data_IF_427075746928
#
_entry.id   IF_427075746928
#
_cell.length_a   1.000
_cell.length_b   1.000
_cell.length_c   1.000
_cell.angle_alpha   90.00
_cell.angle_beta   90.00
_cell.angle_gamma   90.00
#
_symmetry.space_group_name_H-M   'P 1'
#
loop_
_entity.id
_entity.type
_entity.pdbx_description
1 polymer ?
#
# COMPACT_ATOMS: atom_id res chain seq x y z
N UNK A 1 31.27 -17.40 -56.10
CA UNK A 1 31.00 -16.68 -55.84
C UNK A 1 29.01 -16.17 -55.85
N UNK A 2 28.02 -16.84 -56.41
CA UNK A 2 26.48 -17.25 -56.11
C UNK A 2 26.04 -17.62 -54.83
N UNK A 3 26.92 -18.87 -54.45
CA UNK A 3 26.42 -19.40 -52.78
C UNK A 3 26.81 -18.37 -51.73
N UNK A 4 28.07 -17.59 -51.90
CA UNK A 4 28.99 -16.29 -51.05
C UNK A 4 27.92 -15.52 -50.58
N UNK A 5 27.46 -15.41 -52.03
CA UNK A 5 26.81 -13.87 -52.20
C UNK A 5 25.33 -14.31 -51.30
N UNK A 6 24.75 -15.49 -51.77
CA UNK A 6 23.33 -15.75 -51.11
C UNK A 6 23.68 -15.89 -49.05
N UNK A 7 25.02 -16.96 -48.96
CA UNK A 7 24.60 -16.44 -47.55
C UNK A 7 25.25 -15.40 -46.64
N UNK A 8 25.82 -14.25 -47.31
CA UNK A 8 26.00 -12.98 -46.68
C UNK A 8 24.86 -12.12 -46.78
N UNK A 9 23.81 -12.51 -47.97
CA UNK A 9 22.17 -12.34 -47.68
C UNK A 9 21.78 -12.55 -46.77
N UNK A 10 21.61 -13.69 -46.44
CA UNK A 10 20.94 -14.57 -45.34
C UNK A 10 21.18 -14.01 -43.86
N UNK A 11 22.46 -13.44 -43.70
CA UNK A 11 23.60 -13.66 -43.07
C UNK A 11 22.91 -11.57 -42.62
N UNK A 12 22.66 -11.00 -43.28
CA UNK A 12 22.75 -9.41 -42.98
C UNK A 12 21.14 -9.50 -42.27
N UNK A 13 20.33 -10.36 -43.27
CA UNK A 13 18.86 -10.34 -42.56
C UNK A 13 18.69 -10.89 -41.08
N UNK A 14 19.21 -11.96 -41.20
CA UNK A 14 19.97 -12.75 -39.39
C UNK A 14 20.01 -11.35 -38.92
N UNK A 15 21.08 -10.89 -39.13
CA UNK A 15 21.35 -9.96 -38.26
C UNK A 15 19.94 -8.85 -37.72
N UNK A 16 19.94 -8.25 -39.12
CA UNK A 16 18.88 -7.03 -38.90
C UNK A 16 17.56 -7.34 -38.08
N UNK A 17 17.64 -9.16 -37.73
CA UNK A 17 16.10 -9.55 -37.12
C UNK A 17 16.83 -9.62 -35.75
N UNK A 18 17.93 -10.10 -35.83
CA UNK A 18 18.36 -9.73 -34.45
C UNK A 18 18.87 -8.70 -34.06
N UNK A 19 18.94 -7.61 -34.37
CA UNK A 19 19.03 -6.25 -33.75
C UNK A 19 17.75 -5.76 -33.17
N UNK A 20 16.15 -6.29 -34.15
CA UNK A 20 15.13 -5.45 -34.08
C UNK A 20 14.84 -6.50 -32.32
N UNK A 21 15.00 -7.77 -31.98
CA UNK A 21 14.82 -8.85 -31.19
C UNK A 21 15.05 -8.11 -30.41
N UNK A 22 16.46 -7.70 -30.10
CA UNK A 22 16.93 -6.43 -29.15
C UNK A 22 16.40 -5.23 -28.71
N UNK A 23 16.11 -4.51 -29.68
CA UNK A 23 15.35 -3.32 -29.22
C UNK A 23 14.00 -3.64 -28.68
N UNK A 24 13.63 -4.50 -29.25
CA UNK A 24 11.90 -5.20 -28.59
C UNK A 24 12.33 -5.65 -27.35
N UNK A 25 12.99 -6.70 -27.20
CA UNK A 25 13.70 -6.96 -25.99
C UNK A 25 13.71 -5.28 -24.19
N UNK A 26 15.07 -4.46 -25.22
CA UNK A 26 15.29 -3.05 -24.55
C UNK A 26 13.81 -2.53 -23.79
N UNK A 27 12.91 -2.10 -25.20
CA UNK A 27 11.82 -1.80 -24.84
C UNK A 27 11.03 -1.62 -24.00
N UNK A 28 10.78 -3.80 -23.63
CA UNK A 28 9.89 -4.24 -22.20
C UNK A 28 10.62 -4.57 -21.39
N UNK A 29 11.79 -4.54 -21.20
CA UNK A 29 13.03 -4.27 -19.77
C UNK A 29 12.66 -3.03 -19.21
N UNK A 30 12.23 -1.69 -20.31
CA UNK A 30 12.20 -0.37 -19.64
C UNK A 30 10.57 -0.31 -19.06
N UNK A 31 10.11 -0.94 -19.68
CA UNK A 31 8.43 -1.20 -19.14
C UNK A 31 8.41 -2.00 -18.10
N UNK A 32 9.18 -2.99 -17.83
CA UNK A 32 9.13 -3.76 -16.80
C UNK A 32 9.86 -3.01 -15.54
N UNK A 33 10.90 -2.00 -15.37
CA UNK A 33 11.24 -1.12 -14.73
C UNK A 33 10.38 -0.29 -14.14
N UNK A 34 9.38 0.59 -15.19
CA UNK A 34 9.10 1.65 -15.04
C UNK A 34 7.64 0.93 -14.26
N UNK A 35 6.91 0.27 -14.49
CA UNK A 35 6.03 -0.56 -13.67
C UNK A 35 6.56 -1.14 -12.62
N UNK A 36 7.87 -1.89 -11.99
CA UNK A 36 8.24 -1.80 -11.05
C UNK A 36 8.27 -0.52 -9.89
N UNK A 37 8.81 0.20 -10.76
CA UNK A 37 8.76 1.34 -10.07
C UNK A 37 7.23 2.54 -9.45
N UNK A 38 6.49 2.40 -10.61
CA UNK A 38 5.07 2.45 -9.79
C UNK A 38 4.65 1.57 -9.07
N UNK A 39 4.76 0.07 -9.21
CA UNK A 39 3.90 -0.78 -8.07
C UNK A 39 4.52 -0.34 -6.59
N UNK A 40 6.48 0.12 -6.59
CA UNK A 40 6.92 0.14 -4.98
C UNK A 40 6.04 1.44 -5.00
N UNK A 41 5.84 2.62 -5.63
CA UNK A 41 5.30 3.74 -5.15
C UNK A 41 4.10 3.58 -4.74
N UNK A 42 3.12 2.91 -5.38
CA UNK A 42 1.78 2.43 -4.73
C UNK A 42 1.95 1.82 -3.41
N UNK A 43 3.02 0.86 -3.29
CA UNK A 43 2.66 -0.03 -2.24
C UNK A 43 2.79 1.34 -0.93
N UNK A 44 3.81 1.92 -1.29
CA UNK A 44 4.49 2.92 -0.15
C UNK A 44 3.64 4.08 0.36
N UNK A 45 2.84 4.07 -0.75
CA UNK A 45 1.52 5.25 -0.42
C UNK A 45 0.25 4.34 0.37
N UNK A 46 0.20 3.03 -0.05
CA UNK A 46 -0.78 2.26 0.62
C UNK A 46 -0.16 2.19 1.84
N UNK A 47 0.89 1.85 2.30
CA UNK A 47 0.88 1.40 3.56
C UNK A 47 1.32 2.51 4.52
N UNK A 48 1.24 3.87 3.77
CA UNK A 48 1.17 5.30 4.33
C UNK A 48 -0.20 5.11 4.89
N UNK A 49 -0.76 5.60 4.17
CA UNK A 49 -2.36 5.69 3.98
C UNK A 49 -2.84 4.91 5.17
N UNK A 50 -2.17 3.11 5.26
CA UNK A 50 -2.81 2.32 6.48
C UNK A 50 -2.45 2.71 7.95
N UNK A 51 -1.23 3.45 7.69
CA UNK A 51 -0.70 3.49 9.06
C UNK A 51 -1.39 4.73 9.40
N UNK A 52 -1.67 5.61 8.54
CA UNK A 52 -2.61 7.08 8.85
C UNK A 52 -3.96 6.77 9.57
N UNK A 53 -4.92 5.56 8.56
CA UNK A 53 -5.77 5.10 9.43
C UNK A 53 -5.98 4.30 10.42
N UNK A 54 -4.76 3.71 11.09
CA UNK A 54 -4.48 3.27 12.28
C UNK A 54 -4.69 3.69 13.11
N UNK A 55 -3.79 4.99 12.61
CA UNK A 55 -3.60 6.05 13.70
C UNK A 55 -4.81 6.53 14.42
N UNK A 56 -5.45 7.46 13.32
CA UNK A 56 -6.73 7.93 13.61
C UNK A 56 -8.01 6.89 14.30
N UNK A 57 -7.80 5.61 13.93
CA UNK A 57 -8.98 4.83 14.32
C UNK A 57 -8.30 4.16 15.74
N UNK A 58 -7.24 4.14 16.12
CA UNK A 58 -6.75 4.49 17.69
C UNK A 58 -7.86 4.65 18.27
N UNK A 59 -7.99 3.94 19.62
CA UNK A 59 -9.00 4.61 20.28
C UNK A 59 -8.70 5.65 21.16
N UNK A 60 -7.52 5.64 21.26
CA UNK A 60 -7.13 7.25 21.99
C UNK A 60 -7.35 8.14 21.27
N UNK A 61 -7.00 8.12 20.21
CA UNK A 61 -6.99 8.91 18.92
C UNK A 61 -8.32 9.27 18.71
N UNK A 62 -9.09 8.47 18.20
CA UNK A 62 -10.96 8.46 18.28
C UNK A 62 -11.42 9.28 19.53
N UNK A 63 -11.00 8.78 20.99
CA UNK A 63 -11.51 9.50 22.15
C UNK A 63 -11.28 10.83 22.15
N UNK A 64 -9.79 11.06 21.71
CA UNK A 64 -9.62 12.83 21.27
C UNK A 64 -10.26 13.42 20.65
N UNK A 65 -10.55 12.76 19.42
CA UNK A 65 -11.37 13.75 18.48
C UNK A 65 -13.00 13.82 18.92
N UNK A 66 -13.43 12.82 18.98
CA UNK A 66 -15.00 12.63 19.88
C UNK A 66 -14.76 13.77 20.96
N UNK A 67 -14.07 14.21 21.57
CA UNK A 67 -13.69 15.07 22.69
C UNK A 67 -13.85 16.33 22.02
N UNK A 68 -13.10 16.81 20.94
CA UNK A 68 -12.87 17.94 20.31
C UNK A 68 -13.59 18.41 19.51
N UNK A 69 -14.41 17.47 18.37
CA UNK A 69 -15.28 17.65 17.33
C UNK A 69 -16.52 17.50 17.61
N UNK A 70 -16.89 16.41 18.70
CA UNK A 70 -17.93 16.14 19.01
C UNK A 70 -18.45 16.33 20.69
N UNK A 71 -19.31 17.35 20.92
CA UNK A 71 -20.13 17.22 22.41
C UNK A 71 -20.23 16.50 23.15
N UNK A 72 -19.95 15.00 22.91
CA UNK A 72 -19.73 13.59 23.28
C UNK A 72 -19.08 13.28 24.45
N UNK A 73 -19.07 13.27 25.30
CA UNK A 73 -18.00 12.74 26.44
C UNK A 73 -18.15 11.07 25.88
N UNK A 74 -17.34 10.60 25.37
CA UNK A 74 -17.82 8.78 25.54
C UNK A 74 -18.27 8.63 26.41
N UNK A 75 -19.02 7.72 27.01
CA UNK A 75 -19.90 7.26 28.11
C UNK A 75 -18.96 6.94 29.12
N UNK A 76 -18.39 7.61 30.08
CA UNK A 76 -17.61 7.73 31.25
C UNK A 76 -18.24 6.16 31.37
N UNK A 77 -16.97 5.44 30.65
CA UNK A 77 -17.25 3.94 32.16
C UNK A 77 -16.72 3.67 32.97
N UNK A 78 -17.95 3.57 33.77
CA UNK A 78 -17.51 3.60 34.98
C UNK A 78 -16.25 2.92 35.77
N UNK A 79 -15.16 3.93 36.10
CA UNK A 79 -14.09 3.00 36.38
C UNK A 79 -14.08 1.65 37.48
N UNK A 80 -12.96 1.00 37.37
CA UNK A 80 -13.17 -0.67 38.12
C UNK A 80 -13.56 -0.36 39.05
N UNK A 81 -13.27 0.14 40.15
CA UNK A 81 -13.23 0.71 41.27
C UNK A 81 -14.59 0.89 41.77
N UNK A 82 -15.45 1.91 40.89
CA UNK A 82 -16.60 2.76 41.21
C UNK A 82 -18.01 1.71 40.59
N UNK A 83 -17.14 0.56 39.24
CA UNK A 83 -18.16 -0.46 38.98
C UNK A 83 -18.43 -1.37 40.28
N UNK A 84 -17.45 -1.93 40.79
CA UNK A 84 -16.78 -2.59 42.14
C UNK A 84 -17.71 -1.99 42.88
N UNK A 85 -17.84 -1.10 43.51
CA UNK A 85 -18.57 0.06 44.59
C UNK A 85 -20.35 -0.55 43.88
N UNK A 86 -20.50 0.14 42.66
CA UNK A 86 -21.97 -0.64 42.14
C UNK A 86 -22.36 -1.81 42.77
N UNK A 87 -21.47 -2.72 42.11
CA UNK A 87 -21.91 -4.16 42.58
C UNK A 87 -21.76 -5.40 43.42
N UNK A 88 -20.62 -4.22 44.35
CA UNK A 88 -20.97 -4.38 45.76
C UNK A 88 -21.53 -4.06 46.89
N UNK A 89 -22.19 -2.84 46.33
CA UNK A 89 -22.82 -1.88 47.38
C UNK A 89 -24.64 -1.92 47.22
N UNK A 90 -25.23 -3.00 48.29
CA UNK A 90 -26.75 -2.86 48.50
C UNK A 90 -27.28 -1.27 48.60
N UNK A 91 -28.43 -1.46 48.31
CA UNK A 91 -29.13 -0.14 48.81
C UNK A 91 -28.76 1.08 49.53
N UNK A 92 -29.20 2.20 48.42
CA UNK A 92 -29.79 3.43 48.47
C UNK A 92 -29.38 4.61 47.99
N UNK A 93 -29.91 4.95 46.78
CA UNK A 93 -29.59 6.18 46.06
C UNK A 93 -31.28 7.06 46.78
N UNK A 94 -30.86 8.12 47.27
CA UNK A 94 -32.06 9.04 47.10
C UNK A 94 -32.08 10.39 46.36
#
# INVERSE_FOLDING_TARGET
MKKLIMLLSVFSILFILLTFLQNKLEVIDAKIENLHYENNKLEHELNFIKTEWEYINSPANIALLTENYFDHRPAELINIEDFIKFILNTEEVK
#
